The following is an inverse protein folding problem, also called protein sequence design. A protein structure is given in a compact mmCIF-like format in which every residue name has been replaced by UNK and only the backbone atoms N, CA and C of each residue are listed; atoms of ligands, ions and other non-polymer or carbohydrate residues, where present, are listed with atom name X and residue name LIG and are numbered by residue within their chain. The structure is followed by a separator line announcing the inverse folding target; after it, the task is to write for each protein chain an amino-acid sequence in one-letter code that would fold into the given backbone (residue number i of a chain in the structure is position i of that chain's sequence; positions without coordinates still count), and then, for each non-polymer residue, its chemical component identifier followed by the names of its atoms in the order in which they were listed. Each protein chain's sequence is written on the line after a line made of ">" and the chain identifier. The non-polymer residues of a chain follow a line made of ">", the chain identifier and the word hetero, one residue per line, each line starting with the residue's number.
data_IF_433599806714
#
_entry.id   IF_433599806714
#
_cell.length_a   1.000
_cell.length_b   1.000
_cell.length_c   1.000
_cell.angle_alpha   90.00
_cell.angle_beta   90.00
_cell.angle_gamma   90.00
#
_symmetry.space_group_name_H-M   'P 1'
#
loop_
_entity.id
_entity.type
_entity.pdbx_description
1 polymer ?
#
# COMPACT_ATOMS: atom_id res chain seq x y z
N UNK A 1 22.08 22.65 -16.04
CA UNK A 1 21.41 21.96 -14.52
C UNK A 1 20.26 22.99 -14.21
N UNK A 2 20.42 24.09 -14.02
CA UNK A 2 19.28 24.60 -13.03
C UNK A 2 17.88 25.27 -14.18
N UNK A 3 18.23 24.84 -15.69
CA UNK A 3 17.43 24.82 -16.85
C UNK A 3 16.41 23.68 -16.71
N UNK A 4 16.78 22.87 -16.53
CA UNK A 4 16.14 21.31 -16.73
C UNK A 4 15.31 21.18 -15.29
N UNK A 5 15.42 21.73 -14.47
CA UNK A 5 14.54 21.93 -12.81
C UNK A 5 13.23 22.37 -13.13
N UNK A 6 13.30 23.84 -14.15
CA UNK A 6 12.24 24.86 -14.31
C UNK A 6 11.05 24.39 -15.74
N UNK A 7 11.59 23.62 -16.36
CA UNK A 7 10.62 22.33 -16.97
C UNK A 7 10.16 21.25 -16.25
N UNK A 8 10.51 20.93 -15.83
CA UNK A 8 9.99 19.85 -14.72
C UNK A 8 9.01 20.01 -13.77
N UNK A 9 9.09 21.48 -12.98
CA UNK A 9 7.76 22.14 -12.09
C UNK A 9 6.88 21.99 -13.22
N UNK A 10 7.70 22.92 -14.24
CA UNK A 10 5.98 23.44 -15.61
C UNK A 10 5.60 22.20 -16.08
N UNK A 11 5.77 21.42 -15.56
CA UNK A 11 5.20 20.03 -16.55
C UNK A 11 3.99 19.51 -15.50
N UNK A 12 4.40 19.56 -14.08
CA UNK A 12 3.51 19.28 -13.02
C UNK A 12 2.44 20.63 -13.23
N UNK A 13 2.60 21.58 -13.30
CA UNK A 13 1.52 22.60 -13.69
C UNK A 13 1.26 22.49 -14.79
N UNK A 14 1.18 21.88 -16.48
CA UNK A 14 0.54 21.95 -16.91
C UNK A 14 -0.11 20.87 -17.44
N UNK A 15 -0.20 19.91 -16.93
CA UNK A 15 -1.17 18.78 -16.97
C UNK A 15 -2.04 18.99 -15.94
N UNK A 16 -2.22 19.57 -15.20
CA UNK A 16 -3.47 19.70 -14.08
C UNK A 16 -4.85 21.13 -14.47
N UNK A 17 -5.67 20.20 -15.70
CA UNK A 17 -6.91 21.60 -16.04
C UNK A 17 -7.06 22.48 -14.74
N UNK A 18 -7.20 23.51 -15.28
CA UNK A 18 -7.73 24.53 -13.66
C UNK A 18 -8.16 24.49 -12.54
N UNK A 19 -7.88 24.50 -12.16
CA UNK A 19 -7.59 24.92 -10.24
C UNK A 19 -6.94 24.57 -9.77
N UNK A 20 -6.02 25.25 -9.11
CA UNK A 20 -5.28 24.68 -8.01
C UNK A 20 -4.25 24.02 -7.94
N UNK A 21 -3.00 25.20 -8.33
CA UNK A 21 -1.44 25.01 -8.06
C UNK A 21 -1.37 25.08 -6.65
N UNK A 22 -1.45 23.66 -5.96
CA UNK A 22 -1.42 23.43 -4.60
C UNK A 22 0.46 23.43 -4.26
N UNK A 23 1.12 24.72 -4.10
CA UNK A 23 2.33 24.31 -3.52
C UNK A 23 2.20 23.52 -2.27
N UNK A 24 3.43 22.59 -2.63
CA UNK A 24 3.67 20.80 -2.40
C UNK A 24 4.86 21.98 -1.00
N UNK A 25 3.83 21.78 0.42
CA UNK A 25 4.64 22.30 1.30
C UNK A 25 5.08 21.01 2.25
N UNK A 26 6.71 21.11 2.24
CA UNK A 26 7.20 20.89 3.14
C UNK A 26 7.72 19.28 3.79
N UNK A 27 9.19 19.04 3.65
CA UNK A 27 9.32 17.92 5.10
C UNK A 27 9.79 16.38 4.03
N UNK A 28 8.46 15.98 3.89
CA UNK A 28 8.38 14.52 3.36
C UNK A 28 8.83 13.92 2.52
N UNK A 29 8.71 14.55 1.56
CA UNK A 29 9.01 14.50 -0.34
C UNK A 29 10.65 14.69 -0.70
N UNK A 30 10.89 13.89 -1.00
CA UNK A 30 12.78 13.54 -1.56
C UNK A 30 12.28 14.68 -2.78
N UNK A 31 13.34 16.11 -2.79
CA UNK A 31 13.12 16.87 -3.78
C UNK A 31 13.73 16.45 -5.11
N UNK A 32 14.56 15.63 -4.95
CA UNK A 32 15.40 14.77 -6.23
C UNK A 32 15.10 13.66 -7.21
N UNK A 33 13.60 13.20 -6.45
CA UNK A 33 12.76 11.84 -6.80
C UNK A 33 11.40 11.97 -6.97
N UNK A 34 11.00 12.72 -5.84
CA UNK A 34 9.68 13.61 -5.67
C UNK A 34 8.71 12.08 -4.91
N UNK A 35 9.69 11.37 -4.67
CA UNK A 35 9.11 9.85 -3.93
C UNK A 35 8.88 10.67 -2.69
N UNK A 36 7.92 10.15 -1.32
CA UNK A 36 7.83 9.88 -0.06
C UNK A 36 9.51 9.48 0.74
N UNK A 37 9.93 10.11 1.24
CA UNK A 37 11.40 10.43 1.71
C UNK A 37 11.89 8.71 2.51
N UNK A 38 10.50 7.98 3.26
CA UNK A 38 10.00 6.98 4.19
C UNK A 38 9.92 5.89 3.33
N UNK A 39 9.41 5.80 2.36
CA UNK A 39 8.49 4.52 1.46
C UNK A 39 10.30 3.62 1.78
N UNK A 40 10.97 3.31 1.64
CA UNK A 40 11.99 2.46 1.77
C UNK A 40 11.94 1.88 3.18
N UNK A 41 11.73 2.47 4.41
CA UNK A 41 11.07 1.80 5.60
C UNK A 41 9.69 1.36 5.46
N UNK A 42 8.95 2.10 4.94
CA UNK A 42 7.42 1.85 5.04
C UNK A 42 7.00 0.28 4.61
N UNK A 43 8.11 0.36 3.24
CA UNK A 43 7.59 -0.67 2.53
C UNK A 43 8.20 -1.98 3.62
N UNK A 44 9.38 -1.80 4.51
CA UNK A 44 9.78 -3.03 5.12
C UNK A 44 8.19 -3.13 6.14
N UNK A 45 7.71 -1.84 6.72
CA UNK A 45 6.58 -2.48 7.62
C UNK A 45 5.55 -2.92 6.75
N UNK A 46 5.35 -2.43 5.85
CA UNK A 46 3.75 -2.94 5.15
C UNK A 46 4.20 -4.40 4.88
N UNK A 47 4.95 -5.06 3.89
CA UNK A 47 5.02 -6.33 3.31
C UNK A 47 5.21 -7.83 4.19
N UNK A 48 5.08 -8.59 3.93
CA UNK A 48 5.05 -9.56 4.44
C UNK A 48 6.81 -9.72 4.63
N UNK A 49 7.53 -10.16 5.28
CA UNK A 49 9.39 -10.64 5.31
C UNK A 49 9.32 -11.76 5.84
N UNK A 50 9.70 -13.05 4.77
CA UNK A 50 9.43 -13.81 4.71
C UNK A 50 11.28 -14.65 5.44
N UNK A 51 11.81 -14.06 4.87
CA UNK A 51 13.27 -13.96 6.05
C UNK A 51 13.58 -13.20 7.64
N UNK A 52 12.90 -12.53 8.09
CA UNK A 52 12.47 -11.73 9.28
C UNK A 52 11.48 -12.63 10.28
N UNK A 53 10.89 -14.31 9.94
CA UNK A 53 9.58 -14.45 10.47
C UNK A 53 9.74 -14.90 11.90
N UNK A 54 11.15 -15.38 12.06
CA UNK A 54 11.71 -15.82 13.05
C UNK A 54 12.57 -14.51 13.64
N UNK A 55 12.67 -13.44 13.26
CA UNK A 55 13.37 -12.05 13.85
C UNK A 55 12.61 -11.58 14.51
N UNK A 56 12.87 -11.09 16.04
CA UNK A 56 12.05 -11.13 16.64
C UNK A 56 12.07 -9.56 16.52
N UNK A 57 13.00 -8.16 16.03
CA UNK A 57 13.01 -7.01 15.82
C UNK A 57 12.58 -6.72 14.45
N UNK A 58 12.50 -7.86 13.50
CA UNK A 58 11.67 -7.56 12.47
C UNK A 58 10.35 -6.69 12.05
N UNK A 59 10.57 -5.76 11.41
CA UNK A 59 9.90 -4.63 11.50
C UNK A 59 8.16 -4.91 10.87
N UNK A 60 8.12 -6.00 10.06
CA UNK A 60 7.10 -6.16 9.47
C UNK A 60 5.13 -6.23 9.83
N UNK A 61 4.50 -5.37 9.54
CA UNK A 61 2.92 -5.77 10.38
C UNK A 61 2.49 -6.69 10.33
N UNK A 62 3.12 -7.77 10.01
CA UNK A 62 2.71 -9.51 9.92
C UNK A 62 2.97 -10.62 11.13
N UNK A 63 4.05 -9.47 11.69
CA UNK A 63 4.98 -10.29 12.86
C UNK A 63 3.72 -9.77 13.84
N UNK A 64 3.29 -10.28 15.16
CA UNK A 64 2.64 -10.30 16.32
C UNK A 64 3.66 -9.54 17.06
N UNK A 65 3.97 -8.34 17.29
CA UNK A 65 4.87 -7.52 17.89
C UNK A 65 4.03 -7.52 19.34
N UNK A 66 4.47 -6.80 20.62
CA UNK A 66 4.01 -6.68 21.91
C UNK A 66 4.16 -5.11 21.99
N UNK A 67 3.55 -4.23 22.78
CA UNK A 67 3.64 -3.22 23.62
C UNK A 67 5.10 -3.14 23.65
N UNK A 68 5.68 -2.13 24.01
CA UNK A 68 6.96 -1.96 24.34
C UNK A 68 8.43 -2.39 23.18
N UNK A 69 7.60 -2.88 22.33
CA UNK A 69 8.63 -3.70 21.58
C UNK A 69 9.53 -3.10 20.22
N UNK A 70 10.47 -3.19 20.70
CA UNK A 70 11.33 -2.06 19.91
C UNK A 70 11.42 -2.98 18.38
N UNK A 71 11.51 -2.27 17.31
CA UNK A 71 11.66 -2.87 15.72
C UNK A 71 12.53 -2.33 14.71
N UNK A 72 12.78 -2.82 13.60
CA UNK A 72 14.39 -2.36 12.85
C UNK A 72 14.03 -0.55 12.39
N UNK A 73 14.26 -0.19 11.81
CA UNK A 73 13.80 1.49 11.15
C UNK A 73 13.53 2.56 12.43
N UNK A 74 14.34 1.93 14.13
CA UNK A 74 13.96 3.13 15.31
C UNK A 74 12.61 3.29 15.51
N UNK A 75 11.53 2.40 15.58
CA UNK A 75 10.19 2.47 16.24
C UNK A 75 10.12 1.50 17.38
N UNK A 76 9.32 1.73 18.44
CA UNK A 76 8.62 1.27 19.70
C UNK A 76 7.39 0.81 19.12
N UNK A 77 6.60 -0.26 19.44
CA UNK A 77 5.21 -0.18 19.83
C UNK A 77 4.30 0.48 20.45
N UNK A 78 3.67 1.39 20.22
CA UNK A 78 3.01 2.34 21.52
C UNK A 78 2.13 1.17 21.73
N UNK A 79 1.14 1.43 20.84
CA UNK A 79 -0.43 0.50 20.52
C UNK A 79 -0.49 -0.20 19.56
N UNK A 80 -1.25 -1.59 20.22
CA UNK A 80 -1.73 -3.06 18.88
C UNK A 80 -3.99 -2.55 19.14
N UNK A 81 -4.16 -2.41 17.95
CA UNK A 81 -5.65 -2.22 17.43
C UNK A 81 -5.82 -3.44 16.83
N UNK A 82 -7.08 -4.63 17.63
CA UNK A 82 -7.41 -5.74 16.78
C UNK A 82 -8.74 -5.76 17.15
N UNK A 83 -9.77 -6.07 15.76
CA UNK A 83 -10.71 -6.92 15.64
C UNK A 83 -10.93 -7.92 15.09
N UNK A 84 -10.99 -8.81 15.52
CA UNK A 84 -11.24 -10.44 15.17
C UNK A 84 -12.58 -10.57 14.24
N UNK A 85 -13.82 -10.00 14.51
CA UNK A 85 -14.68 -9.69 13.81
C UNK A 85 -14.68 -9.77 12.12
N UNK A 86 -13.67 -8.38 11.96
CA UNK A 86 -13.65 -8.00 10.45
C UNK A 86 -12.34 -8.43 10.61
N UNK A 87 -11.07 -8.54 11.48
CA UNK A 87 -9.65 -8.78 10.55
C UNK A 87 -9.11 -7.92 10.65
N UNK A 88 -9.86 -6.62 11.03
CA UNK A 88 -9.12 -5.40 11.65
C UNK A 88 -7.64 -5.78 12.34
N UNK A 89 -6.02 -5.11 11.92
CA UNK A 89 -5.27 -5.22 12.63
C UNK A 89 -3.99 -3.96 12.32
N UNK A 90 -4.00 -3.26 13.30
CA UNK A 90 -3.24 -2.15 13.17
C UNK A 90 -2.01 -2.05 14.40
N UNK A 91 -0.84 -1.24 14.00
CA UNK A 91 -0.03 -1.32 15.02
C UNK A 91 0.13 0.56 15.06
N UNK A 92 0.18 0.94 16.40
CA UNK A 92 0.62 2.63 16.53
C UNK A 92 2.54 2.05 16.88
N UNK A 93 2.73 3.09 16.01
CA UNK A 93 4.38 3.21 16.45
C UNK A 93 4.61 4.53 16.61
N UNK A 94 5.77 4.21 18.00
CA UNK A 94 6.46 5.83 17.67
C UNK A 94 7.58 5.54 17.23
N UNK A 95 8.41 7.03 17.23
CA UNK A 95 9.76 7.11 16.52
C UNK A 95 10.43 7.09 17.66
N UNK A 96 12.00 6.39 17.65
CA UNK A 96 12.99 6.44 18.70
C UNK A 96 14.19 7.60 18.11
N UNK A 97 13.77 8.27 17.23
CA UNK A 97 14.35 9.29 16.17
C UNK A 97 13.54 10.60 16.42
N UNK A 98 14.24 11.50 16.94
CA UNK A 98 13.27 13.07 17.05
C UNK A 98 12.94 13.54 15.44
N UNK A 99 13.36 12.84 14.00
CA UNK A 99 13.56 13.39 12.96
C UNK A 99 12.18 12.50 11.81
N UNK A 100 11.85 11.70 12.97
CA UNK A 100 10.87 10.41 12.07
C UNK A 100 8.89 11.00 13.12
N UNK A 101 7.93 10.57 12.20
CA UNK A 101 6.79 10.37 12.70
C UNK A 101 6.25 9.40 13.43
N UNK A 102 5.23 9.63 14.29
CA UNK A 102 4.75 8.71 14.40
C UNK A 102 4.27 7.69 13.00
N UNK A 103 3.90 6.59 13.28
CA UNK A 103 3.05 6.18 12.49
C UNK A 103 1.77 4.76 12.68
N UNK A 104 0.64 4.79 12.12
CA UNK A 104 -0.16 3.94 12.22
C UNK A 104 0.23 2.94 10.83
N UNK A 105 0.81 1.62 11.33
CA UNK A 105 0.54 0.39 10.18
C UNK A 105 -0.74 -0.40 10.13
N UNK A 106 -1.34 -0.64 9.04
CA UNK A 106 -2.12 -1.49 9.08
C UNK A 106 -2.44 -2.42 7.84
N UNK A 107 -2.48 -3.70 8.77
CA UNK A 107 -2.23 -4.75 7.96
C UNK A 107 -3.25 -5.30 6.60
N UNK A 108 -2.29 -5.54 5.43
CA UNK A 108 -2.66 -6.14 4.16
C UNK A 108 -4.01 -7.42 4.66
N UNK A 109 -4.25 -7.64 3.32
CA UNK A 109 -5.23 -9.13 3.42
C UNK A 109 -4.79 -10.40 3.78
N UNK A 110 -5.12 -11.25 4.82
CA UNK A 110 -4.34 -12.24 5.30
C UNK A 110 -3.49 -11.97 5.91
N UNK A 111 -3.12 -13.39 7.01
CA UNK A 111 -2.21 -13.43 7.73
C UNK A 111 -1.16 -14.40 7.19
N UNK A 112 0.48 -13.96 6.97
CA UNK A 112 1.49 -15.10 6.74
C UNK A 112 1.62 -15.74 8.14
N UNK A 113 0.82 -16.37 8.48
CA UNK A 113 1.08 -17.25 10.04
C UNK A 113 0.82 -16.73 11.27
N UNK A 114 -0.27 -17.19 11.80
CA UNK A 114 -1.25 -18.49 11.33
C UNK A 114 -2.22 -17.68 10.22
N UNK A 115 -2.79 -18.10 9.05
CA UNK A 115 -3.82 -18.00 7.71
C UNK A 115 -4.82 -18.06 8.82
N UNK A 116 -4.97 -17.15 9.67
CA UNK A 116 -6.43 -16.69 10.51
C UNK A 116 -7.13 -15.57 10.01
N UNK A 117 -8.67 -15.39 9.88
CA UNK A 117 -8.78 -14.19 9.14
C UNK A 117 -9.30 -13.92 8.40
N UNK A 118 -8.79 -14.61 7.38
CA UNK A 118 -8.68 -14.54 5.36
C UNK A 118 -10.31 -14.55 5.26
N UNK A 119 -11.51 -15.25 5.74
CA UNK A 119 -12.74 -14.90 5.54
C UNK A 119 -13.03 -13.92 6.01
N UNK A 120 -13.14 -13.41 7.16
CA UNK A 120 -13.10 -12.00 7.93
C UNK A 120 -12.89 -10.66 7.16
N UNK A 121 -11.93 -11.10 6.83
CA UNK A 121 -11.23 -9.73 5.64
C UNK A 121 -11.73 -9.70 4.63
N UNK A 122 -12.36 -10.74 3.49
CA UNK A 122 -12.80 -11.14 2.78
C UNK A 122 -14.19 -9.99 1.67
N UNK A 123 -15.27 -9.76 2.89
CA UNK A 123 -15.86 -8.51 2.27
C UNK A 123 -15.01 -6.50 2.13
N UNK A 124 -14.36 -6.75 2.79
CA UNK A 124 -13.80 -5.37 2.38
C UNK A 124 -12.68 -5.68 1.54
N UNK A 125 -11.90 -6.73 1.19
CA UNK A 125 -11.54 -6.99 -0.18
C UNK A 125 -12.08 -7.00 -1.24
N UNK A 126 -13.10 -7.52 -1.74
CA UNK A 126 -14.28 -7.57 -2.97
C UNK A 126 -15.36 -6.96 -2.76
N UNK A 127 -15.82 -5.79 -2.12
CA UNK A 127 -16.58 -4.61 -2.20
C UNK A 127 -15.89 -3.00 -1.90
N UNK A 128 -15.63 -2.38 -3.10
CA UNK A 128 -14.89 -1.38 -3.07
C UNK A 128 -15.40 0.10 -2.10
N UNK A 129 -17.09 -0.28 -1.84
CA UNK A 129 -17.71 0.57 -1.31
C UNK A 129 -17.74 0.31 0.48
N UNK A 130 -17.27 -1.27 0.90
CA UNK A 130 -17.22 -1.38 2.20
C UNK A 130 -16.42 -1.08 3.44
N UNK A 131 -16.92 -0.77 4.12
CA UNK A 131 -15.73 -0.60 5.33
C UNK A 131 -16.37 -0.86 6.65
N UNK A 132 -16.13 -2.13 6.24
CA UNK A 132 -15.95 -2.84 7.69
C UNK A 132 -15.04 -2.60 8.50
N UNK A 133 -13.74 -2.56 8.03
CA UNK A 133 -12.47 -2.41 8.66
C UNK A 133 -12.48 -0.85 9.14
N UNK A 134 -12.60 -0.17 8.13
CA UNK A 134 -12.88 1.54 8.97
C UNK A 134 -13.26 1.46 9.67
N UNK A 135 -14.34 1.01 10.39
CA UNK A 135 -15.62 0.89 11.17
C UNK A 135 -15.29 0.16 12.78
N UNK A 136 -13.95 -0.58 12.14
CA UNK A 136 -13.53 -1.29 13.62
C UNK A 136 -11.99 -0.31 13.93
N UNK A 137 -11.30 0.58 13.13
CA UNK A 137 -10.31 1.08 13.19
C UNK A 137 -10.45 2.10 14.28
N UNK A 138 -12.11 2.74 13.91
CA UNK A 138 -12.89 3.96 14.93
C UNK A 138 -13.20 3.34 15.60
N UNK A 139 -14.04 1.92 16.16
CA UNK A 139 -14.06 1.41 17.45
C UNK A 139 -13.36 1.04 18.12
N UNK A 140 -11.92 0.66 17.80
CA UNK A 140 -10.67 0.11 18.30
C UNK A 140 -9.65 1.16 18.87
N UNK A 141 -10.36 2.51 18.61
CA UNK A 141 -8.95 3.71 19.17
C UNK A 141 -8.09 3.64 18.18
N UNK A 142 -7.74 3.51 17.03
CA UNK A 142 -6.69 3.80 16.01
C UNK A 142 -7.28 5.21 15.57
N UNK A 143 -8.25 5.96 15.19
CA UNK A 143 -8.18 6.78 15.06
C UNK A 143 -8.31 8.02 16.00
N UNK A 144 -8.81 7.66 17.46
CA UNK A 144 -8.72 8.51 18.67
C UNK A 144 -7.16 8.64 18.64
N UNK A 145 -6.03 7.22 18.88
CA UNK A 145 -4.58 7.40 18.68
C UNK A 145 -3.64 8.76 17.62
N UNK A 146 -4.47 8.69 16.70
CA UNK A 146 -4.29 9.94 15.44
C UNK A 146 -4.52 10.95 15.89
N UNK A 147 -6.16 11.41 16.38
CA UNK A 147 -6.06 12.80 16.62
C UNK A 147 -5.32 13.27 18.10
N UNK A 148 -4.81 11.98 18.74
CA UNK A 148 -4.37 12.42 20.06
C UNK A 148 -2.73 12.97 20.07
N UNK A 149 -2.03 11.82 18.65
CA UNK A 149 -0.67 12.59 18.25
C UNK A 149 -0.96 13.81 17.62
N UNK A 150 -1.95 14.09 17.07
CA UNK A 150 -1.99 15.22 16.45
C UNK A 150 -2.28 16.53 17.25
N UNK A 151 -2.87 16.40 18.18
CA UNK A 151 -3.13 17.30 19.41
C UNK A 151 -1.46 17.68 20.21
N UNK A 152 -0.75 16.59 20.12
CA UNK A 152 0.60 16.91 20.69
C UNK A 152 1.27 17.25 19.37
N UNK A 153 0.81 17.78 18.47
CA UNK A 153 2.00 18.54 17.50
C UNK A 153 2.52 17.35 16.76
N UNK A 154 2.43 16.09 16.79
CA UNK A 154 2.77 15.30 15.89
C UNK A 154 2.28 14.21 15.43
N UNK A 155 1.88 14.83 13.75
CA UNK A 155 0.77 14.48 13.16
C UNK A 155 1.62 13.42 12.54
N UNK A 156 0.39 11.89 12.55
CA UNK A 156 1.47 10.62 12.30
C UNK A 156 0.77 10.57 10.73
N UNK A 157 2.18 9.32 9.96
CA UNK A 157 1.86 8.85 8.45
C UNK A 157 1.04 7.62 9.09
N UNK A 158 0.20 6.86 7.42
CA UNK A 158 -0.66 5.88 7.22
C UNK A 158 0.27 5.24 6.98
N UNK A 159 0.54 4.10 7.17
CA UNK A 159 0.96 2.55 5.88
C UNK A 159 -0.02 1.46 6.02
N UNK A 160 0.21 0.98 4.48
CA UNK A 160 -0.25 0.38 4.46
C UNK A 160 -0.32 -0.55 3.21
N UNK A 161 -0.25 -1.73 3.11
CA UNK A 161 -0.24 -2.95 1.95
C UNK A 161 -1.61 -3.69 1.69
N UNK A 162 -2.20 -3.79 0.10
CA UNK A 162 -3.08 -4.73 -0.20
C UNK A 162 -4.52 -3.91 0.55
N UNK A 163 -5.17 -4.90 1.16
CA UNK A 163 -6.26 -4.20 2.27
C UNK A 163 -6.06 -3.43 3.28
N UNK A 164 -4.99 -3.11 3.78
CA UNK A 164 -4.44 -2.13 4.59
C UNK A 164 -4.13 -0.69 3.69
N UNK A 165 -3.65 -0.96 2.37
CA UNK A 165 -3.71 0.50 1.93
C UNK A 165 -5.15 0.99 1.48
N UNK A 166 -6.58 -0.06 1.50
CA UNK A 166 -7.47 0.25 0.92
C UNK A 166 -8.14 1.24 2.77
N UNK A 167 -8.29 0.57 3.70
CA UNK A 167 -8.09 0.76 5.03
C UNK A 167 -7.61 2.28 4.55
N UNK A 168 -6.18 2.28 4.84
CA UNK A 168 -5.76 3.58 4.57
C UNK A 168 -6.29 4.73 4.27
N UNK A 169 -6.90 4.35 2.97
CA UNK A 169 -6.85 5.52 2.02
C UNK A 169 -8.72 5.89 2.49
N UNK A 170 -9.21 5.02 3.07
CA UNK A 170 -10.58 5.31 3.89
C UNK A 170 -10.48 6.69 4.82
N UNK A 171 -9.31 6.13 5.51
CA UNK A 171 -9.11 6.83 6.76
C UNK A 171 -9.03 8.05 6.69
N UNK A 172 -8.19 8.34 5.69
CA UNK A 172 -7.03 9.92 5.21
C UNK A 172 -7.99 10.50 4.48
N UNK A 173 -8.91 10.12 3.80
CA UNK A 173 -10.05 10.87 3.04
C UNK A 173 -11.17 11.50 4.48
N UNK A 174 -11.42 10.55 5.24
CA UNK A 174 -12.14 11.03 6.29
C UNK A 174 -11.51 12.00 7.48
N UNK A 175 -10.33 11.68 7.96
CA UNK A 175 -9.47 11.90 8.75
C UNK A 175 -8.30 12.76 8.43
N UNK A 176 -8.21 13.26 7.12
CA UNK A 176 -6.86 14.14 6.77
C UNK A 176 -6.36 15.20 7.66
N UNK A 177 -7.09 15.91 8.44
CA UNK A 177 -6.79 16.65 9.45
C UNK A 177 -5.61 16.15 10.49
N UNK A 178 -6.00 15.09 10.61
CA UNK A 178 -4.77 14.09 11.89
C UNK A 178 -3.70 13.30 10.96
N UNK A 179 -3.38 13.40 9.79
CA UNK A 179 -2.16 12.33 8.95
C UNK A 179 -1.49 13.17 8.67
N UNK A 180 -0.58 13.48 8.18
CA UNK A 180 0.58 14.54 8.01
C UNK A 180 0.73 13.46 6.31
N UNK A 181 0.91 12.11 6.44
CA UNK A 181 0.52 11.47 5.27
C UNK A 181 0.50 10.03 5.33
N UNK A 182 0.40 9.36 3.98
CA UNK A 182 -0.38 8.38 3.35
C UNK A 182 0.47 7.47 2.61
N UNK A 183 1.50 6.31 2.80
CA UNK A 183 2.11 5.32 1.93
C UNK A 183 1.57 4.22 1.54
N UNK A 184 1.23 3.41 0.37
CA UNK A 184 0.58 2.48 0.40
C UNK A 184 1.38 1.88 -0.58
N UNK A 185 1.37 0.46 -0.62
CA UNK A 185 1.83 -0.41 -1.46
C UNK A 185 1.03 -1.66 -2.06
N UNK A 186 1.03 -1.66 -3.67
CA UNK A 186 -0.16 -2.63 -3.95
C UNK A 186 -1.27 -2.59 -3.03
N UNK A 187 -1.81 -1.56 -3.15
CA UNK A 187 -2.68 -1.04 -2.17
C UNK A 187 -4.56 -1.58 -3.24
N UNK A 188 -5.36 -2.27 -2.81
CA UNK A 188 -6.89 -2.22 -3.59
C UNK A 188 -7.27 -0.30 -3.31
N UNK A 189 -8.03 -0.45 -4.46
CA UNK A 189 -8.80 1.05 -4.76
C UNK A 189 -10.12 1.17 -3.83
N UNK A 190 -10.45 1.88 -4.02
CA UNK A 190 -11.74 2.67 -3.23
C UNK A 190 -12.91 2.50 -4.42
N UNK A 191 -14.06 3.02 -3.64
CA UNK A 191 -15.15 3.53 -4.34
C UNK A 191 -15.22 5.06 -4.85
N UNK A 192 -15.10 5.26 -6.09
CA UNK A 192 -15.15 6.74 -6.68
C UNK A 192 -16.45 7.79 -5.59
N UNK A 193 -17.02 7.19 -4.85
CA UNK A 193 -18.23 7.95 -4.00
C UNK A 193 -17.89 8.76 -2.59
N UNK A 194 -16.73 7.66 -2.44
CA UNK A 194 -15.81 8.30 -1.47
C UNK A 194 -15.09 9.82 -1.44
N UNK A 195 -14.29 9.41 -2.73
CA UNK A 195 -13.20 10.33 -3.43
C UNK A 195 -13.65 11.86 -3.61
N UNK A 196 -15.14 12.22 -3.58
CA UNK A 196 -15.76 13.55 -3.80
C UNK A 196 -15.60 14.58 -3.17
N UNK A 197 -15.20 14.00 -1.31
CA UNK A 197 -14.64 14.90 -0.04
C UNK A 197 -13.54 15.38 -0.34
N UNK A 198 -12.19 15.03 -1.12
CA UNK A 198 -10.86 15.43 -0.04
C UNK A 198 -9.88 15.70 -1.51
N UNK A 199 -9.56 17.17 -1.22
CA UNK A 199 -8.32 17.54 -2.11
C UNK A 199 -6.94 17.46 -1.39
N UNK A 200 -6.94 15.81 -1.19
CA UNK A 200 -5.47 15.75 -0.37
C UNK A 200 -4.53 15.19 -1.55
N UNK A 201 -3.43 16.10 -1.24
CA UNK A 201 -2.29 15.96 -1.60
C UNK A 201 -0.82 14.96 -1.25
N UNK A 202 -1.36 14.35 0.24
CA UNK A 202 -0.04 13.54 0.78
C UNK A 202 -0.42 12.51 0.40
N UNK A 203 -0.86 11.40 -0.61
CA UNK A 203 -1.30 9.98 -0.65
C UNK A 203 -0.34 9.75 -1.69
N UNK A 204 0.18 8.50 -1.39
CA UNK A 204 1.54 7.87 -2.08
C UNK A 204 1.20 6.59 -2.66
N UNK A 205 0.69 5.47 -3.81
CA UNK A 205 0.60 4.59 -3.67
C UNK A 205 1.77 3.90 -4.85
N UNK A 206 2.74 2.80 -4.20
CA UNK A 206 3.66 2.36 -4.96
C UNK A 206 3.17 0.63 -5.42
N UNK A 207 3.01 0.58 -6.80
CA UNK A 207 2.51 -0.90 -7.17
C UNK A 207 3.53 -1.25 -7.79
N UNK A 208 3.50 -2.78 -7.64
CA UNK A 208 4.86 -3.23 -8.02
C UNK A 208 4.30 -3.53 -9.72
N UNK A 209 5.51 -3.62 -10.80
CA UNK A 209 5.38 -3.99 -11.78
C UNK A 209 4.70 -4.83 -12.12
N UNK A 210 3.62 -4.49 -12.88
CA UNK A 210 2.98 -6.26 -13.27
C UNK A 210 2.16 -7.37 -12.31
N UNK A 211 2.02 -6.10 -10.84
CA UNK A 211 0.69 -6.64 -9.92
C UNK A 211 -0.38 -6.02 -10.38
N UNK A 212 -1.64 -6.57 -11.16
CA UNK A 212 -2.81 -5.82 -10.98
C UNK A 212 -3.91 -6.82 -10.29
N UNK A 213 -3.45 -7.18 -9.56
CA UNK A 213 -4.67 -8.17 -8.74
C UNK A 213 -5.37 -7.66 -7.60
N UNK A 214 -4.33 -6.60 -7.07
CA UNK A 214 -5.13 -6.39 -5.39
C UNK A 214 -5.64 -4.66 -6.07
N UNK A 215 -5.68 -4.40 -7.13
CA UNK A 215 -6.16 -2.96 -7.50
C UNK A 215 -7.48 -3.33 -8.16
N UNK A 216 -7.95 -4.46 -8.80
CA UNK A 216 -9.24 -5.02 -9.64
C UNK A 216 -9.75 -5.72 -8.79
N UNK A 217 -9.60 -6.61 -7.56
CA UNK A 217 -10.13 -7.27 -6.50
C UNK A 217 -11.55 -7.05 -6.02
N UNK A 218 -11.81 -5.48 -5.99
CA UNK A 218 -12.90 -5.05 -5.78
C UNK A 218 -13.71 -4.40 -6.83
N UNK A 219 -12.95 -4.06 -8.21
CA UNK A 219 -13.48 -3.11 -8.92
C UNK A 219 -13.51 -1.64 -8.38
N UNK A 220 -12.63 -1.61 -7.44
CA UNK A 220 -12.22 -0.06 -7.04
C UNK A 220 -11.88 0.70 -7.77
N UNK A 221 -12.46 1.75 -8.84
CA UNK A 221 -11.90 2.39 -10.12
C UNK A 221 -10.97 3.37 -9.39
N UNK A 222 -10.63 4.19 -8.28
CA UNK A 222 -10.39 5.03 -7.75
C UNK A 222 -8.96 4.83 -6.74
N UNK A 223 -8.03 5.96 -7.15
CA UNK A 223 -7.06 6.18 -6.13
C UNK A 223 -6.55 7.59 -6.11
N UNK A 224 -6.43 8.17 -4.92
CA UNK A 224 -6.19 9.83 -5.05
C UNK A 224 -4.53 9.89 -5.22
N UNK A 225 -4.42 10.91 -5.34
CA UNK A 225 -3.14 11.82 -4.81
C UNK A 225 -2.03 10.65 -6.31
N UNK A 226 -0.65 10.24 -5.46
CA UNK A 226 0.21 9.78 -6.56
C UNK A 226 0.50 8.09 -6.90
N UNK A 227 0.72 7.98 -7.73
CA UNK A 227 1.08 6.49 -8.57
C UNK A 227 2.36 6.29 -8.47
N UNK A 228 3.07 5.21 -8.52
CA UNK A 228 4.37 5.15 -8.89
C UNK A 228 4.26 3.10 -8.93
N UNK A 229 5.29 3.07 -10.13
CA UNK A 229 5.31 1.76 -10.38
C UNK A 229 6.76 1.49 -10.16
N UNK A 230 7.21 0.07 -9.17
CA UNK A 230 8.38 -0.04 -8.85
C UNK A 230 8.74 -1.46 -9.16
N UNK A 231 9.71 -1.31 -9.31
CA UNK A 231 10.51 -2.76 -9.93
C UNK A 231 12.01 -2.89 -9.85
N UNK A 232 12.32 -4.39 -9.69
CA UNK A 232 13.95 -4.63 -8.92
C UNK A 232 14.77 -3.90 -10.04
N UNK A 233 14.56 -4.60 -11.56
CA UNK A 233 15.16 -4.12 -12.89
C UNK A 233 14.79 -3.72 -14.20
N UNK A 234 13.53 -2.96 -13.51
CA UNK A 234 12.47 -2.32 -14.85
C UNK A 234 11.97 -3.73 -15.47
N UNK A 235 11.56 -3.49 -16.95
CA UNK A 235 10.97 -4.31 -17.98
C UNK A 235 12.21 -5.25 -18.97
N UNK A 236 12.54 -6.41 -18.04
CA UNK A 236 14.17 -7.04 -18.73
C UNK A 236 13.06 -8.50 -19.15
N UNK A 237 13.94 -9.74 -19.20
CA UNK A 237 13.72 -10.72 -19.95
C UNK A 237 12.90 -11.62 -18.76
N UNK A 238 13.39 -11.50 -17.96
CA UNK A 238 12.82 -12.46 -17.04
C UNK A 238 11.11 -12.26 -16.39
N UNK A 239 11.23 -10.85 -16.14
CA UNK A 239 9.72 -10.08 -16.02
C UNK A 239 8.88 -10.12 -17.64
N UNK A 240 9.18 -10.25 -18.53
CA UNK A 240 8.59 -10.60 -20.07
C UNK A 240 7.95 -12.14 -19.85
N UNK A 241 8.97 -13.12 -19.33
CA UNK A 241 8.68 -14.51 -19.34
C UNK A 241 7.50 -14.43 -18.57
N UNK A 242 7.56 -14.19 -17.13
CA UNK A 242 6.86 -14.44 -15.84
C UNK A 242 5.07 -13.65 -16.24
N UNK A 243 5.36 -12.41 -17.40
CA UNK A 243 3.83 -11.86 -17.80
C UNK A 243 3.49 -12.80 -18.84
N UNK A 244 4.06 -13.37 -19.82
CA UNK A 244 3.49 -14.60 -20.82
C UNK A 244 3.44 -15.79 -19.93
N UNK A 245 3.84 -16.12 -19.27
CA UNK A 245 2.95 -17.25 -18.41
C UNK A 245 1.67 -16.25 -17.65
N UNK A 246 1.71 -15.62 -17.06
CA UNK A 246 0.89 -15.33 -16.46
C UNK A 246 -0.84 -14.87 -18.03
N UNK A 247 -0.16 -13.85 -18.72
CA UNK A 247 -1.23 -13.86 -20.38
C UNK A 247 -1.71 -15.83 -20.11
N UNK A 248 -0.94 -16.71 -20.58
CA UNK A 248 -1.19 -18.07 -20.67
C UNK A 248 -2.43 -18.82 -20.00
N UNK A 249 -2.28 -18.17 -18.88
CA UNK A 249 -3.24 -18.83 -17.59
C UNK A 249 -4.85 -18.56 -17.87
N UNK A 250 -4.92 -17.19 -18.51
CA UNK A 250 -6.00 -17.27 -18.63
C UNK A 250 -7.02 -17.16 -17.39
N UNK A 251 -6.40 -16.09 -16.28
CA UNK A 251 -7.16 -16.22 -15.38
C UNK A 251 -8.78 -15.80 -15.60
N UNK A 252 -9.14 -14.89 -16.16
CA UNK A 252 -10.40 -14.72 -16.44
C UNK A 252 -11.06 -15.79 -16.48
N UNK A 253 -11.12 -16.40 -16.88
CA UNK A 253 -11.83 -18.32 -17.39
C UNK A 253 -11.53 -19.38 -16.66
N UNK A 254 -11.07 -18.93 -15.46
CA UNK A 254 -10.94 -20.29 -14.45
C UNK A 254 -12.24 -21.16 -13.78
N UNK A 255 -12.99 -20.43 -13.85
CA UNK A 255 -14.39 -21.14 -13.76
C UNK A 255 -14.76 -22.25 -15.00
N UNK A 256 -14.45 -21.79 -16.06
CA UNK A 256 -14.66 -22.99 -17.50
C UNK A 256 -13.17 -23.74 -16.97
N UNK A 257 -12.01 -23.57 -16.55
CA UNK A 257 -10.77 -24.28 -16.48
C UNK A 257 -11.59 -25.62 -15.39
N UNK A 258 -11.90 -25.40 -14.42
CA UNK A 258 -11.96 -25.93 -13.47
C UNK A 258 -13.54 -26.90 -13.87
N UNK A 259 -14.30 -26.41 -14.50
CA UNK A 259 -15.33 -27.07 -15.14
C UNK A 259 -14.93 -28.28 -15.72
N UNK A 260 -14.43 -27.74 -16.73
CA UNK A 260 -13.34 -28.87 -17.98
C UNK A 260 -12.57 -29.71 -17.11
N UNK A 261 -12.31 -29.58 -16.16
CA UNK A 261 -10.71 -30.23 -15.39
C UNK A 261 -9.51 -30.09 -16.67
N UNK A 262 -9.60 -29.03 -17.01
CA UNK A 262 -8.21 -28.93 -17.80
C UNK A 262 -6.90 -28.34 -16.72
N UNK A 263 -6.63 -30.18 -16.52
CA UNK A 263 -5.07 -29.69 -15.59
C UNK A 263 -3.97 -29.16 -16.19
N UNK A 264 -3.94 -29.35 -17.73
CA UNK A 264 -2.72 -28.41 -18.43
C UNK A 264 -2.74 -26.54 -18.24
N UNK A 265 -4.38 -26.17 -18.11
CA UNK A 265 -4.72 -24.93 -17.77
C UNK A 265 -4.48 -24.68 -16.55
N UNK A 266 -5.19 -25.43 -15.31
CA UNK A 266 -4.86 -25.41 -13.92
C UNK A 266 -3.16 -25.47 -13.46
N UNK A 267 -2.42 -25.92 -14.46
CA UNK A 267 -1.05 -25.82 -13.98
C UNK A 267 -0.87 -24.40 -14.28
N UNK A 268 -0.76 -23.53 -15.55
CA UNK A 268 -0.99 -22.67 -15.62
C UNK A 268 -1.23 -21.35 -14.52
N UNK A 269 -2.42 -21.67 -14.37
CA UNK A 269 -3.86 -20.85 -13.42
C UNK A 269 -2.50 -20.80 -12.06
N UNK A 270 -1.94 -22.02 -11.34
CA UNK A 270 -1.63 -22.53 -10.47
C UNK A 270 0.09 -21.79 -10.31
N UNK A 271 0.99 -21.63 -11.80
CA UNK A 271 1.93 -21.38 -11.48
C UNK A 271 2.11 -19.56 -11.68
N UNK A 272 0.78 -19.27 -12.37
CA UNK A 272 0.76 -17.50 -12.50
C UNK A 272 0.29 -16.90 -10.86
N UNK A 273 -0.24 -17.58 -10.10
CA UNK A 273 -0.55 -17.09 -8.82
C UNK A 273 0.36 -17.07 -8.02
N UNK A 274 1.16 -18.02 -7.73
CA UNK A 274 2.70 -18.18 -7.16
C UNK A 274 3.47 -16.66 -7.80
N UNK A 275 3.70 -16.66 -9.26
CA UNK A 275 4.08 -15.12 -9.92
C UNK A 275 3.91 -14.05 -9.22
N UNK A 276 2.53 -14.23 -9.15
CA UNK A 276 1.73 -12.73 -8.87
C UNK A 276 1.77 -12.71 -7.29
N UNK A 277 2.04 -13.67 -6.31
CA UNK A 277 1.82 -13.91 -5.28
C UNK A 277 3.33 -13.07 -4.73
N UNK A 278 4.25 -13.63 -5.17
CA UNK A 278 5.36 -13.71 -4.93
C UNK A 278 6.35 -11.96 -5.49
N UNK A 279 5.60 -11.21 -6.63
CA UNK A 279 5.32 -10.20 -6.63
C UNK A 279 4.67 -8.78 -5.88
N UNK A 280 3.29 -9.72 -5.45
CA UNK A 280 2.80 -8.97 -4.23
C UNK A 280 3.81 -8.38 -3.26
N UNK A 281 4.05 -9.47 -2.89
CA UNK A 281 5.03 -9.43 -1.49
C UNK A 281 6.89 -9.40 -1.30
N UNK A 282 7.18 -9.04 -2.73
CA UNK A 282 8.41 -8.70 -2.63
C UNK A 282 8.74 -7.30 -1.88
N UNK A 283 10.03 -6.77 -1.57
CA UNK A 283 10.33 -6.15 -0.85
C UNK A 283 11.40 -5.20 -2.52
N UNK A 284 11.02 -4.44 -2.81
CA UNK A 284 11.71 -3.84 -3.98
C UNK A 284 12.82 -2.49 -3.57
N UNK A 285 11.87 -1.50 -2.87
CA UNK A 285 12.82 -0.39 -2.69
C UNK A 285 14.13 -0.55 -2.43
N UNK A 286 14.49 -1.78 -1.49
CA UNK A 286 15.42 -1.75 -0.63
C UNK A 286 16.54 -2.82 -1.21
N UNK A 287 16.24 -2.67 -2.49
CA UNK A 287 17.23 -3.79 -3.41
C UNK A 287 18.25 -2.27 -4.16
N UNK A 288 18.95 -3.13 -4.19
CA UNK A 288 20.16 -1.85 -5.17
C UNK A 288 19.43 -1.46 -6.75
N UNK A 289 19.78 -0.40 -6.80
CA UNK A 289 18.99 0.34 -8.01
C UNK A 289 17.88 0.08 -7.94
N UNK A 290 16.70 0.06 -7.22
CA UNK A 290 15.15 0.11 -7.93
C UNK A 290 14.81 1.01 -8.86
N UNK A 291 14.07 0.57 -9.46
CA UNK A 291 12.94 1.31 -10.98
C UNK A 291 12.23 2.08 -10.31
N UNK A 292 12.10 3.19 -10.21
CA UNK A 292 10.45 3.95 -9.64
C UNK A 292 10.13 4.87 -10.85
N UNK A 293 8.88 4.82 -11.39
CA UNK A 293 8.41 5.37 -12.30
C UNK A 293 6.91 5.78 -11.72
N UNK A 294 6.80 7.25 -12.17
CA UNK A 294 5.20 7.92 -12.10
C UNK A 294 4.29 7.40 -13.11
N UNK A 295 3.30 7.03 -12.34
CA UNK A 295 2.48 6.76 -13.61
C UNK A 295 0.71 6.96 -12.98
N UNK A 296 0.29 7.39 -14.16
CA UNK A 296 -1.30 7.84 -14.23
C UNK A 296 -2.11 6.45 -14.21
N UNK A 297 -3.17 6.54 -13.79
CA UNK A 297 -4.58 5.34 -13.56
C UNK A 297 -4.61 4.47 -14.26
N UNK A 298 -4.81 5.29 -15.55
CA UNK A 298 -4.73 4.41 -16.65
C UNK A 298 -4.08 3.25 -17.40
N UNK A 299 -2.46 4.06 -16.92
CA UNK A 299 -1.54 3.28 -16.97
C UNK A 299 -1.31 1.62 -16.05
N UNK A 300 -1.54 2.39 -14.82
CA UNK A 300 -1.93 1.38 -14.19
C UNK A 300 -3.09 -0.25 -14.23
N UNK A 301 -4.52 0.33 -15.35
CA UNK A 301 -5.40 -0.25 -15.77
C UNK A 301 -4.96 -1.00 -17.27
N UNK A 302 -4.02 -1.11 -17.85
CA UNK A 302 -3.47 -0.91 -18.85
C UNK A 302 -1.91 -1.77 -18.93
N UNK A 303 -1.34 -1.95 -18.00
CA UNK A 303 -0.15 -2.98 -17.82
C UNK A 303 -1.06 -4.34 -17.80
#
# INVERSE_FOLDING_TARGET
>A
MKFLIKNWFNFFSKNQGSNSSAILKEGFIDPVTGRHSLDRLYEQFAKPQVKGLFEPDAPSIYINHKIGQKVLGDYIIDQVFEDKKTGFYAEGRLPLKANQPPVLVIRGYGSWYPFYRVIEDTPDVFIASWEGQLKSAEKKGAIAWLKNHTQQGQKPDMIGESLGGKVAQQIVIKYSDYIRSTVTYNSLGISPELAKIAGINNIFHYFTLGERYAFWANRGGYLPGYCFQISKRGRNWVYKLENKIILKAKLSDLKNHVKSRNLSQLFWVFIAQIILLKRHNDIILNRHSPVVDIINLEQLQNI
#
